data_IF_146039595462
#
_entry.id   IF_146039595462
#
_cell.length_a   1.000
_cell.length_b   1.000
_cell.length_c   1.000
_cell.angle_alpha   90.00
_cell.angle_beta   90.00
_cell.angle_gamma   90.00
#
_symmetry.space_group_name_H-M   'P 1'
#
loop_
_entity.id
_entity.type
_entity.pdbx_description
1 polymer ?
#
# COMPACT_ATOMS: atom_id res chain seq x y z
N UNK A 1 -15.18 -28.26 48.79
CA UNK A 1 -15.04 -28.07 47.43
C UNK A 1 -15.86 -27.22 46.69
N UNK A 2 -14.91 -26.09 46.18
CA UNK A 2 -15.76 -25.33 45.70
C UNK A 2 -14.48 -24.63 45.31
N UNK A 3 -13.71 -25.40 43.81
CA UNK A 3 -12.93 -24.65 42.73
C UNK A 3 -13.99 -23.60 41.45
N UNK A 4 -13.76 -22.58 41.81
CA UNK A 4 -13.40 -21.15 41.00
C UNK A 4 -12.72 -21.16 39.49
N UNK A 5 -13.24 -21.42 38.31
CA UNK A 5 -12.59 -21.42 37.21
C UNK A 5 -11.63 -19.63 36.95
N UNK A 6 -10.65 -20.35 36.71
CA UNK A 6 -10.08 -19.12 36.44
C UNK A 6 -9.85 -18.72 35.33
N UNK A 7 -10.85 -17.65 34.93
CA UNK A 7 -10.50 -17.23 33.43
C UNK A 7 -9.43 -16.64 33.35
N UNK A 8 -8.42 -16.66 32.41
CA UNK A 8 -6.90 -16.45 31.92
C UNK A 8 -7.60 -15.59 30.44
N UNK A 9 -8.09 -14.43 30.84
CA UNK A 9 -8.18 -13.68 29.61
C UNK A 9 -6.50 -13.06 28.89
N UNK A 10 -6.29 -13.88 27.90
CA UNK A 10 -5.12 -13.63 27.40
C UNK A 10 -5.75 -12.73 26.74
N UNK A 11 -5.73 -11.48 26.87
CA UNK A 11 -5.07 -10.38 26.02
C UNK A 11 -4.39 -10.45 25.35
N UNK A 12 -4.00 -10.94 24.11
CA UNK A 12 -3.09 -10.98 23.38
C UNK A 12 -3.16 -9.20 23.24
N UNK A 13 -2.10 -8.81 23.91
CA UNK A 13 -1.94 -7.20 23.32
C UNK A 13 -1.13 -7.41 21.85
N UNK A 14 -2.25 -7.27 21.18
CA UNK A 14 -1.50 -7.02 19.74
C UNK A 14 -0.10 -5.93 19.79
N UNK A 15 0.84 -6.38 18.90
CA UNK A 15 1.63 -5.66 19.42
C UNK A 15 1.40 -3.98 18.08
N UNK A 16 1.44 -3.00 18.45
CA UNK A 16 1.61 -2.09 17.35
C UNK A 16 2.79 -2.17 16.10
N UNK A 17 2.41 -2.90 15.63
CA UNK A 17 2.97 -3.49 14.43
C UNK A 17 2.95 -1.98 13.74
N UNK A 18 4.35 -1.18 13.46
CA UNK A 18 4.25 -0.20 12.60
C UNK A 18 3.75 -0.85 11.16
N UNK A 19 2.47 0.11 10.39
CA UNK A 19 2.59 -0.07 9.56
C UNK A 19 3.24 -0.38 8.09
N UNK A 20 2.91 -1.76 7.41
CA UNK A 20 4.30 -1.92 6.48
C UNK A 20 3.78 -1.39 4.77
N UNK A 21 4.82 -0.55 4.29
CA UNK A 21 4.76 0.22 3.04
C UNK A 21 5.46 -0.72 2.10
N UNK A 22 4.54 -1.37 0.99
CA UNK A 22 5.59 -1.60 -0.51
C UNK A 22 5.72 -0.82 -1.15
N UNK A 23 6.33 -0.16 -1.73
CA UNK A 23 7.52 0.79 -2.51
C UNK A 23 7.58 -0.18 -3.69
N UNK A 24 6.76 0.24 -4.95
CA UNK A 24 6.49 -0.93 -6.02
C UNK A 24 7.25 0.02 -7.53
N UNK A 25 8.27 -0.32 -8.11
CA UNK A 25 8.58 0.68 -9.11
C UNK A 25 9.49 1.99 -8.96
N UNK A 26 9.48 2.09 -7.64
CA UNK A 26 10.34 3.59 -7.56
C UNK A 26 11.86 3.23 -7.93
N UNK A 27 12.59 4.09 -8.57
CA UNK A 27 14.19 4.75 -8.84
C UNK A 27 14.65 4.84 -7.56
N UNK A 28 16.23 5.44 -7.85
CA UNK A 28 16.61 5.45 -6.39
C UNK A 28 16.51 7.57 -6.83
N UNK A 29 16.38 7.59 -7.43
CA UNK A 29 15.90 9.23 -7.81
C UNK A 29 14.57 9.84 -7.21
N UNK A 30 14.21 8.80 -7.36
CA UNK A 30 12.74 9.06 -6.26
C UNK A 30 12.27 9.21 -4.64
N UNK A 31 12.91 10.48 -4.46
CA UNK A 31 13.00 10.97 -3.09
C UNK A 31 11.13 10.73 -2.62
N UNK A 32 11.54 10.19 -1.63
CA UNK A 32 10.34 9.80 -1.08
C UNK A 32 10.13 10.70 0.41
N UNK A 33 9.50 11.72 0.17
CA UNK A 33 9.46 12.83 0.90
C UNK A 33 9.03 12.13 2.64
N UNK A 34 9.74 13.28 3.43
CA UNK A 34 9.41 13.43 4.62
C UNK A 34 7.92 14.04 5.12
N UNK A 35 6.55 13.98 5.21
CA UNK A 35 5.42 14.43 4.93
C UNK A 35 5.06 13.27 3.82
N UNK A 36 5.22 12.60 3.06
CA UNK A 36 4.24 11.56 2.50
C UNK A 36 3.34 10.57 4.11
N UNK A 37 1.83 10.26 3.80
CA UNK A 37 1.04 9.81 4.51
C UNK A 37 1.64 8.39 5.02
N UNK A 38 2.48 7.70 4.43
CA UNK A 38 3.51 6.74 5.13
C UNK A 38 4.86 6.41 4.94
N UNK A 39 5.86 8.27 5.24
CA UNK A 39 6.64 8.03 5.92
C UNK A 39 7.07 7.68 7.51
N UNK A 40 5.71 7.59 8.22
CA UNK A 40 5.86 6.57 9.42
C UNK A 40 5.69 5.09 9.28
N UNK A 41 5.48 4.53 8.11
CA UNK A 41 5.37 3.00 7.57
C UNK A 41 6.93 2.56 7.53
N UNK A 42 7.00 1.04 8.02
CA UNK A 42 8.28 0.59 7.66
C UNK A 42 8.11 0.36 6.22
N UNK A 43 9.01 1.17 5.39
CA UNK A 43 8.92 1.19 3.64
C UNK A 43 9.87 -0.13 3.18
N UNK A 44 9.47 -0.79 2.83
CA UNK A 44 10.58 -2.10 1.37
C UNK A 44 10.21 -1.64 0.18
N UNK A 45 11.11 -1.46 -0.58
CA UNK A 45 11.00 -1.16 -1.85
C UNK A 45 11.30 -2.58 -2.68
N UNK A 46 10.32 -2.94 -3.94
CA UNK A 46 10.41 -4.08 -4.55
C UNK A 46 10.25 -3.41 -5.91
N UNK A 47 10.64 -4.29 -6.88
CA UNK A 47 10.66 -4.32 -8.32
C UNK A 47 9.00 -4.88 -8.63
N UNK A 48 8.24 -4.34 -9.36
CA UNK A 48 7.06 -4.84 -9.87
C UNK A 48 7.09 -6.82 -10.26
N UNK A 49 7.88 -6.85 -10.58
CA UNK A 49 7.88 -8.55 -10.87
C UNK A 49 7.45 -9.60 -9.71
N UNK A 50 8.18 -8.61 -8.64
CA UNK A 50 7.65 -9.56 -7.24
C UNK A 50 7.02 -9.24 -6.39
N UNK A 51 5.87 -8.18 -7.26
CA UNK A 51 4.36 -7.98 -6.10
C UNK A 51 3.58 -9.13 -5.93
N UNK A 52 3.49 -10.07 -6.19
CA UNK A 52 2.42 -11.27 -6.21
C UNK A 52 3.27 -12.06 -5.06
N UNK A 53 4.48 -12.38 -5.01
CA UNK A 53 5.66 -13.20 -4.30
C UNK A 53 5.09 -12.55 -3.25
N UNK A 54 6.01 -10.96 -2.61
CA UNK A 54 5.80 -10.26 -1.44
C UNK A 54 3.86 -9.86 -1.04
N UNK A 55 2.97 -10.17 -1.88
CA UNK A 55 1.46 -9.84 -1.50
C UNK A 55 1.63 -11.12 -1.03
N UNK A 56 1.40 -12.53 -1.40
CA UNK A 56 1.62 -13.96 -0.89
C UNK A 56 2.03 -14.04 0.30
N UNK A 57 3.61 -13.68 0.56
CA UNK A 57 4.06 -13.68 1.73
C UNK A 57 4.06 -12.96 3.42
N UNK A 58 3.23 -11.83 2.63
CA UNK A 58 3.08 -10.88 3.70
C UNK A 58 1.59 -10.75 4.13
N UNK A 59 1.37 -11.19 5.52
CA UNK A 59 -0.13 -10.98 6.06
C UNK A 59 -0.41 -9.70 6.78
N UNK A 60 0.45 -8.86 5.91
CA UNK A 60 0.17 -7.29 7.01
C UNK A 60 0.57 -6.66 5.79
N UNK A 61 0.84 -6.22 4.64
CA UNK A 61 1.04 -5.28 4.16
C UNK A 61 -0.06 -4.52 4.30
N UNK A 62 -0.10 -3.16 4.80
CA UNK A 62 -1.32 -1.63 5.09
C UNK A 62 -1.36 -0.99 3.59
N UNK A 63 -0.35 -0.97 3.13
CA UNK A 63 0.10 0.12 2.21
C UNK A 63 0.85 -0.19 1.07
N UNK A 64 0.31 -0.25 -0.07
CA UNK A 64 1.14 -0.42 -1.54
C UNK A 64 1.43 0.87 -1.97
N UNK A 65 2.34 1.91 -2.34
CA UNK A 65 2.59 3.05 -3.09
C UNK A 65 3.55 2.35 -4.85
N UNK A 66 3.34 3.14 -5.71
CA UNK A 66 3.82 3.10 -6.85
C UNK A 66 3.31 4.61 -7.51
N UNK A 67 4.56 4.76 -8.37
CA UNK A 67 4.02 5.78 -9.01
C UNK A 67 3.42 6.08 -10.44
N UNK A 68 2.77 6.87 -10.47
CA UNK A 68 1.74 6.59 -11.50
C UNK A 68 2.08 6.27 -13.10
N UNK A 69 2.91 6.32 -13.24
CA UNK A 69 3.85 5.60 -14.85
C UNK A 69 5.38 5.63 -14.81
N UNK A 70 5.69 3.97 -15.11
CA UNK A 70 7.11 3.45 -15.03
C UNK A 70 7.19 3.15 -16.36
N UNK A 71 8.19 2.90 -16.54
CA UNK A 71 8.50 2.74 -18.05
C UNK A 71 8.29 0.89 -18.59
N UNK A 72 7.70 0.16 -16.68
CA UNK A 72 7.57 -1.08 -16.92
C UNK A 72 6.30 -1.50 -16.64
N UNK A 73 5.63 -0.33 -16.28
CA UNK A 73 4.26 -0.31 -15.58
C UNK A 73 3.60 0.58 -15.73
N UNK A 74 1.87 1.00 -15.61
CA UNK A 74 1.13 2.01 -15.16
C UNK A 74 0.27 1.45 -13.91
N UNK A 75 -0.53 2.46 -13.26
CA UNK A 75 -1.11 2.34 -11.92
C UNK A 75 -2.37 1.71 -12.31
N UNK A 76 -2.69 1.52 -13.81
CA UNK A 76 -3.78 0.88 -13.89
C UNK A 76 -3.50 -0.53 -14.15
N UNK A 77 -2.31 -0.95 -14.61
CA UNK A 77 -1.26 -2.52 -14.57
C UNK A 77 -1.78 -2.74 -13.08
N UNK A 78 -0.99 -1.99 -12.35
CA UNK A 78 -0.99 -2.02 -10.84
C UNK A 78 -1.99 -2.19 -9.70
N UNK A 79 -3.60 -1.51 -10.20
CA UNK A 79 -4.75 -1.80 -9.71
C UNK A 79 -5.25 -2.94 -10.08
N UNK A 80 -4.95 -3.49 -11.42
CA UNK A 80 -5.62 -4.74 -11.78
C UNK A 80 -4.72 -5.82 -10.96
N UNK A 81 -3.03 -5.99 -10.69
CA UNK A 81 -2.39 -6.69 -9.99
C UNK A 81 -2.68 -6.71 -8.86
N UNK A 82 -3.44 -5.71 -8.33
CA UNK A 82 -3.86 -5.83 -7.47
C UNK A 82 -5.06 -6.66 -6.64
N UNK A 83 -6.03 -6.09 -7.47
CA UNK A 83 -7.55 -6.85 -7.62
C UNK A 83 -6.80 -8.52 -7.67
N UNK A 84 -6.30 -8.47 -8.67
CA UNK A 84 -6.13 -10.17 -9.00
C UNK A 84 -5.03 -10.93 -7.42
N UNK A 85 -4.13 -10.46 -6.79
CA UNK A 85 -3.57 -10.35 -5.92
C UNK A 85 -4.65 -10.66 -4.68
N UNK A 86 -6.13 -9.89 -4.93
CA UNK A 86 -6.77 -10.44 -3.54
C UNK A 86 -6.20 -9.44 -2.48
N UNK A 87 -5.37 -8.19 -2.88
CA UNK A 87 -5.00 -7.07 -1.92
C UNK A 87 -6.60 -6.29 -1.66
N UNK A 88 -6.39 -5.77 -0.48
CA UNK A 88 -7.40 -5.16 0.07
C UNK A 88 -7.11 -4.04 1.11
N UNK A 89 -5.86 -3.76 1.00
CA UNK A 89 -5.33 -2.46 1.88
C UNK A 89 -5.27 -1.11 1.25
N UNK A 90 -5.00 -0.15 1.36
CA UNK A 90 -4.75 0.78 0.77
C UNK A 90 -3.73 0.86 -0.61
N UNK A 91 -4.18 1.50 -1.57
CA UNK A 91 -3.17 1.66 -2.69
C UNK A 91 -3.12 3.17 -2.77
N UNK A 92 -1.87 3.73 -2.87
CA UNK A 92 -1.48 5.19 -3.13
C UNK A 92 -0.67 4.76 -4.26
N UNK A 93 -0.93 6.33 -5.02
CA UNK A 93 -0.47 6.49 -6.52
C UNK A 93 0.86 7.75 -6.33
N UNK A 94 1.97 7.84 -6.19
CA UNK A 94 2.75 9.23 -6.65
C UNK A 94 2.42 9.86 -7.60
N UNK A 95 2.01 10.72 -8.10
CA UNK A 95 1.65 11.46 -9.14
C UNK A 95 2.22 12.69 -9.49
N UNK A 96 2.87 13.38 -10.69
CA UNK A 96 3.00 14.68 -10.79
C UNK A 96 1.75 15.41 -11.03
N UNK A 97 1.51 16.85 -11.29
CA UNK A 97 1.22 17.39 -10.89
C UNK A 97 -0.34 17.20 -11.99
N UNK A 98 -1.30 16.86 -12.13
CA UNK A 98 -2.49 16.19 -12.82
C UNK A 98 -3.69 17.17 -12.73
N UNK A 99 -4.32 17.59 -13.82
CA UNK A 99 -5.29 18.75 -14.39
C UNK A 99 -6.46 17.83 -13.47
N UNK A 100 -6.84 16.84 -13.82
CA UNK A 100 -8.37 15.91 -12.94
C UNK A 100 -7.70 14.97 -12.18
N UNK A 101 -7.06 15.36 -10.70
CA UNK A 101 -6.83 13.86 -10.21
C UNK A 101 -7.41 12.81 -10.28
N UNK A 102 -9.13 13.65 -9.71
CA UNK A 102 -10.60 13.02 -9.35
C UNK A 102 -10.80 12.07 -10.51
N UNK A 103 -11.13 12.17 -11.87
CA UNK A 103 -10.72 11.09 -12.80
C UNK A 103 -9.71 10.26 -13.17
N UNK A 104 -8.82 10.35 -12.78
CA UNK A 104 -7.89 8.94 -12.91
C UNK A 104 -7.92 8.26 -10.89
N UNK A 105 -8.34 8.62 -10.33
CA UNK A 105 -8.45 7.71 -9.10
C UNK A 105 -9.16 7.27 -9.51
N UNK A 106 -10.85 7.56 -9.90
CA UNK A 106 -11.91 6.83 -10.08
C UNK A 106 -11.47 5.70 -11.23
N UNK A 107 -10.66 5.78 -12.17
CA UNK A 107 -10.61 4.85 -12.97
C UNK A 107 -9.58 3.67 -12.35
N UNK A 108 -8.81 4.16 -11.63
CA UNK A 108 -7.81 2.73 -10.87
C UNK A 108 -8.50 2.57 -9.42
N UNK A 109 -9.55 3.52 -9.16
CA UNK A 109 -10.34 2.25 -8.04
C UNK A 109 -11.40 1.31 -8.56
N UNK A 110 -11.85 1.78 -10.02
CA UNK A 110 -12.78 0.33 -10.49
C UNK A 110 -12.07 -1.23 -11.18
N UNK A 111 -10.98 -0.65 -11.03
CA UNK A 111 -10.30 -2.30 -11.21
C UNK A 111 -9.47 -2.92 -10.16
N UNK A 112 -10.01 -1.83 -9.23
CA UNK A 112 -9.43 -2.68 -7.81
C UNK A 112 -10.46 -2.52 -6.89
N UNK A 113 -11.57 -3.26 -7.14
CA UNK A 113 -13.09 -2.97 -5.57
C UNK A 113 -12.37 -3.29 -4.54
N UNK A 114 -12.76 -2.86 -3.62
CA UNK A 114 -12.41 -3.39 -2.33
C UNK A 114 -10.64 -2.78 -1.69
N UNK A 115 -9.80 -1.86 -2.67
CA UNK A 115 -8.69 -1.54 -2.09
C UNK A 115 -9.21 -0.10 -2.23
N UNK A 116 -8.73 0.78 -0.88
CA UNK A 116 -8.77 2.11 -1.01
C UNK A 116 -7.88 2.97 -1.82
N UNK A 117 -7.96 3.83 -2.76
CA UNK A 117 -7.24 4.22 -3.68
C UNK A 117 -6.96 5.88 -3.44
N UNK A 118 -5.59 6.11 -3.43
CA UNK A 118 -5.30 7.35 -2.73
C UNK A 118 -4.33 8.21 -3.91
N UNK A 119 -4.69 9.51 -4.11
CA UNK A 119 -3.12 9.90 -5.04
C UNK A 119 -2.90 10.81 -4.44
N UNK A 120 -1.40 11.24 -4.33
CA UNK A 120 -0.44 11.59 -3.49
C UNK A 120 0.14 12.60 -4.40
N UNK A 121 0.88 13.98 -5.07
CA UNK A 121 1.24 14.39 -5.18
C UNK A 121 2.63 14.48 -5.14
N UNK A 122 3.41 14.32 -6.07
CA UNK A 122 5.11 14.44 -5.74
C UNK A 122 5.26 16.20 -5.44
N UNK A 123 6.21 16.31 -4.34
CA UNK A 123 6.42 17.88 -4.18
C UNK A 123 7.66 18.10 -5.46
N UNK A 124 7.67 19.28 -5.28
CA UNK A 124 8.20 19.56 -6.73
C UNK A 124 9.55 20.51 -6.09
N UNK A 125 10.37 19.87 -6.88
CA UNK A 125 12.11 20.40 -6.41
C UNK A 125 12.12 21.96 -6.79
#
# INVERSE_FOLDING_TARGET
MLSRPILLGCAVQRPVTQPTALLVGFSAEDRIEVGMPFATARCERLPYTLLHAALASKTGTDLVVSPLVTPMFDALDMASQLALGGYRGRYMVVTPALPRPEMIRVEIAQLCPGTTVELVRRARH
#
